data_IF_284091711871
#
_entry.id   IF_284091711871
#
_cell.length_a   1.000
_cell.length_b   1.000
_cell.length_c   1.000
_cell.angle_alpha   90.00
_cell.angle_beta   90.00
_cell.angle_gamma   90.00
#
_symmetry.space_group_name_H-M   'P 1'
#
loop_
_entity.id
_entity.type
_entity.pdbx_description
1 polymer ?
#
# COMPACT_ATOMS: atom_id res chain seq x y z
N UNK A 1 -8.48 22.70 7.98
CA UNK A 1 -8.88 22.59 7.10
C UNK A 1 -9.99 21.73 6.95
N UNK A 2 -9.96 19.83 6.43
CA UNK A 2 -10.09 19.02 5.53
C UNK A 2 -10.47 18.06 7.08
N UNK A 3 -10.27 17.99 8.37
CA UNK A 3 -10.66 17.88 9.40
C UNK A 3 -12.26 18.73 9.72
N UNK A 4 -12.41 19.63 9.48
CA UNK A 4 -13.35 20.47 9.74
C UNK A 4 -14.59 20.25 9.12
N UNK A 5 -14.14 20.32 7.60
CA UNK A 5 -15.14 19.90 6.62
C UNK A 5 -15.92 18.83 6.71
N UNK A 6 -14.90 17.76 7.03
CA UNK A 6 -15.67 16.28 7.45
C UNK A 6 -16.56 16.17 8.36
N UNK A 7 -16.12 16.81 9.78
CA UNK A 7 -17.07 16.80 10.59
C UNK A 7 -18.35 17.40 10.27
N UNK A 8 -18.52 19.05 9.77
CA UNK A 8 -19.50 19.58 9.03
C UNK A 8 -20.42 19.03 8.09
N UNK A 9 -20.15 17.76 7.37
CA UNK A 9 -20.59 16.86 6.57
C UNK A 9 -21.06 15.67 6.87
N UNK A 10 -20.96 15.39 8.47
CA UNK A 10 -21.15 13.91 8.83
C UNK A 10 -22.62 14.49 9.62
N UNK A 11 -22.36 15.88 10.36
CA UNK A 11 -23.10 16.55 11.21
C UNK A 11 -24.55 16.89 10.38
N UNK A 12 -24.13 17.80 9.35
CA UNK A 12 -25.32 17.65 8.48
C UNK A 12 -26.31 17.01 7.16
N UNK A 13 -25.62 15.46 7.52
CA UNK A 13 -26.39 13.92 6.87
C UNK A 13 -26.84 13.91 8.32
N UNK A 14 -27.37 14.18 9.41
CA UNK A 14 -28.27 13.76 10.72
C UNK A 14 -27.93 12.15 11.19
N UNK A 15 -26.26 11.87 11.14
CA UNK A 15 -25.92 10.46 11.36
C UNK A 15 -25.35 10.29 12.37
N UNK A 16 -24.86 11.59 13.00
CA UNK A 16 -24.23 11.46 15.00
C UNK A 16 -24.82 12.98 15.18
N UNK A 17 -24.56 12.89 16.64
CA UNK A 17 -24.73 14.21 17.44
C UNK A 17 -23.29 14.59 17.60
N UNK A 18 -23.06 16.11 17.74
CA UNK A 18 -21.92 16.98 17.67
C UNK A 18 -21.04 16.26 18.42
N UNK A 19 -20.88 15.91 19.75
CA UNK A 19 -20.21 14.83 20.40
C UNK A 19 -19.57 13.61 19.75
N UNK A 20 -20.48 13.16 19.40
CA UNK A 20 -19.89 11.74 18.32
C UNK A 20 -18.93 12.30 17.03
N UNK A 21 -19.84 13.27 16.46
CA UNK A 21 -18.97 13.52 15.61
C UNK A 21 -17.37 13.89 15.59
N UNK A 22 -17.08 14.63 17.11
CA UNK A 22 -15.81 15.27 17.18
C UNK A 22 -15.29 13.68 18.01
N UNK A 23 -15.93 12.92 18.90
CA UNK A 23 -14.96 11.86 19.02
C UNK A 23 -14.47 11.06 18.06
N UNK A 24 -15.72 10.95 16.82
CA UNK A 24 -14.73 9.91 15.84
C UNK A 24 -13.62 10.69 14.99
N UNK A 25 -13.92 11.64 15.02
CA UNK A 25 -12.64 13.41 14.44
C UNK A 25 -11.66 12.31 14.55
N UNK A 26 -11.76 12.94 16.37
CA UNK A 26 -10.69 12.68 17.02
C UNK A 26 -10.12 11.19 16.93
N UNK A 27 -10.74 9.76 16.97
CA UNK A 27 -10.72 8.98 16.95
C UNK A 27 -9.56 8.58 15.51
N UNK A 28 -9.80 8.87 14.73
CA UNK A 28 -9.51 8.84 12.87
C UNK A 28 -8.24 9.95 13.18
N UNK A 29 -7.77 10.91 13.76
CA UNK A 29 -6.83 11.44 13.64
C UNK A 29 -5.97 11.04 14.80
N UNK A 30 -6.31 10.42 15.69
CA UNK A 30 -5.30 9.39 16.77
C UNK A 30 -4.77 8.01 15.69
N UNK A 31 -5.49 7.53 14.93
CA UNK A 31 -5.22 6.38 14.12
C UNK A 31 -4.06 6.89 13.04
N UNK A 32 -4.76 7.91 12.14
CA UNK A 32 -3.16 8.32 11.52
C UNK A 32 -2.23 9.01 12.54
N UNK A 33 -2.09 9.70 13.39
CA UNK A 33 -0.78 10.21 14.17
C UNK A 33 -0.18 8.79 14.44
N UNK A 34 -0.87 7.88 14.89
CA UNK A 34 -0.56 5.96 15.04
C UNK A 34 0.06 5.20 14.19
N UNK A 35 -0.38 5.46 12.68
CA UNK A 35 0.11 5.33 11.60
C UNK A 35 1.22 6.05 11.12
N UNK A 36 1.14 7.24 11.22
CA UNK A 36 2.05 7.92 11.06
C UNK A 36 3.84 8.07 11.87
N UNK A 37 3.27 7.60 13.16
CA UNK A 37 4.61 7.42 14.49
C UNK A 37 4.71 6.01 14.27
N UNK A 38 4.07 4.76 13.85
CA UNK A 38 4.84 3.56 13.23
C UNK A 38 5.50 3.89 11.90
N UNK A 39 5.42 4.35 10.78
CA UNK A 39 5.72 4.83 9.98
C UNK A 39 7.34 5.22 10.11
N UNK A 40 7.11 6.33 10.80
CA UNK A 40 8.49 7.22 11.77
C UNK A 40 9.73 6.08 12.62
N UNK A 41 9.06 4.79 13.34
CA UNK A 41 9.50 4.25 14.27
C UNK A 41 10.32 3.35 13.46
N UNK A 42 10.30 2.88 12.09
CA UNK A 42 10.67 1.76 11.52
C UNK A 42 11.90 2.51 10.77
N UNK A 43 12.73 2.63 10.31
CA UNK A 43 13.52 3.28 9.35
C UNK A 43 12.88 2.86 8.26
N UNK A 44 11.84 4.06 7.89
CA UNK A 44 10.92 3.62 6.46
C UNK A 44 11.94 3.85 5.49
N UNK A 45 11.88 2.61 4.71
CA UNK A 45 12.46 2.97 3.34
C UNK A 45 12.06 4.51 2.69
N UNK A 46 13.23 5.41 1.94
CA UNK A 46 13.05 6.22 0.89
C UNK A 46 12.84 5.55 0.09
N UNK A 47 11.87 5.71 -1.03
CA UNK A 47 11.67 4.76 -2.17
C UNK A 47 13.49 5.55 -2.95
N UNK A 48 14.40 4.77 -2.69
CA UNK A 48 16.02 5.25 -2.83
C UNK A 48 15.93 3.91 -3.92
N UNK A 49 15.55 2.87 -4.42
CA UNK A 49 15.58 1.84 -5.17
C UNK A 49 14.88 0.69 -4.47
N UNK A 50 14.32 -0.51 -5.50
CA UNK A 50 14.21 -1.42 -5.51
C UNK A 50 14.82 -2.65 -4.57
N UNK A 51 15.92 -2.20 -4.36
CA UNK A 51 16.71 -2.84 -2.85
C UNK A 51 16.27 -2.24 -1.85
N UNK A 52 15.93 -0.77 -1.55
CA UNK A 52 15.35 -0.59 -0.53
C UNK A 52 14.17 -1.26 -0.14
N UNK A 53 13.74 -1.63 -1.21
CA UNK A 53 12.05 -2.16 -0.92
C UNK A 53 11.78 -3.75 -0.53
N UNK A 54 13.00 -4.43 -1.18
CA UNK A 54 13.17 -5.84 -1.39
C UNK A 54 14.08 -5.90 0.70
N UNK A 55 15.00 -5.17 0.74
CA UNK A 55 15.59 -5.21 2.22
C UNK A 55 14.29 -4.84 3.25
N UNK A 56 13.42 -4.19 2.94
CA UNK A 56 12.36 -3.88 4.10
C UNK A 56 11.45 -4.89 4.10
N UNK A 57 11.20 -5.80 2.79
CA UNK A 57 10.15 -6.65 2.43
C UNK A 57 10.23 -8.23 2.79
N UNK A 58 11.99 -8.67 2.45
CA UNK A 58 12.09 -10.34 2.70
C UNK A 58 12.16 -10.70 4.13
N UNK A 59 12.67 -9.42 5.21
CA UNK A 59 12.18 -10.00 6.55
C UNK A 59 10.70 -10.14 6.90
N UNK A 60 10.06 -9.89 6.27
CA UNK A 60 8.62 -9.29 6.60
C UNK A 60 7.70 -10.50 6.03
N UNK A 61 7.80 -10.61 4.87
CA UNK A 61 7.40 -11.21 3.66
C UNK A 61 8.14 -12.73 3.23
N UNK A 62 9.02 -13.04 3.59
CA UNK A 62 10.00 -14.19 2.89
C UNK A 62 9.61 -15.23 3.44
N UNK A 63 8.98 -15.54 4.77
CA UNK A 63 8.94 -16.82 5.81
C UNK A 63 7.64 -17.08 6.18
N UNK A 64 6.48 -16.16 5.04
CA UNK A 64 5.07 -16.93 5.34
C UNK A 64 4.61 -17.78 4.28
N UNK A 65 3.94 -18.86 4.86
CA UNK A 65 3.12 -20.20 4.06
C UNK A 65 1.83 -19.59 3.40
N UNK A 66 1.53 -18.39 3.28
CA UNK A 66 0.18 -17.95 2.16
C UNK A 66 0.49 -16.49 1.91
N UNK A 67 0.05 -16.61 0.34
CA UNK A 67 0.86 -15.41 -0.36
C UNK A 67 -0.33 -14.00 -0.02
N UNK A 68 0.96 -13.36 0.15
CA UNK A 68 0.31 -11.90 1.03
C UNK A 68 0.51 -10.65 -0.12
N UNK A 69 -0.34 -9.50 -0.55
CA UNK A 69 -0.14 -8.52 -1.87
C UNK A 69 0.03 -7.33 -0.46
N UNK A 70 0.97 -6.67 -0.68
CA UNK A 70 1.34 -5.29 0.05
C UNK A 70 1.16 -4.24 -0.89
N UNK A 71 1.00 -2.92 -0.63
CA UNK A 71 1.33 -1.30 -1.26
C UNK A 71 1.48 -0.86 -0.29
N UNK A 72 3.00 -0.47 -0.94
CA UNK A 72 3.50 0.28 -0.12
C UNK A 72 3.42 2.13 -0.88
N UNK A 73 2.96 3.46 0.03
CA UNK A 73 2.81 4.65 -0.70
C UNK A 73 3.90 5.44 -0.20
N UNK A 74 4.21 6.06 -1.33
CA UNK A 74 5.23 7.22 -0.62
C UNK A 74 4.68 8.49 -1.56
N UNK A 75 5.86 9.42 -0.66
CA UNK A 75 5.11 10.84 -0.65
C UNK A 75 6.03 11.42 -1.74
N UNK A 76 5.71 12.27 -2.18
CA UNK A 76 6.69 13.67 -2.99
C UNK A 76 7.65 13.62 -2.85
N UNK A 77 8.21 13.51 -1.59
CA UNK A 77 9.61 13.33 -0.95
C UNK A 77 10.30 11.89 -0.82
N UNK A 78 9.34 10.89 -1.32
CA UNK A 78 9.95 9.55 -1.43
C UNK A 78 9.96 8.72 -0.13
N UNK A 79 9.54 9.70 0.78
CA UNK A 79 9.17 9.19 2.17
C UNK A 79 7.84 8.31 2.14
N UNK A 80 7.94 6.21 2.90
CA UNK A 80 7.02 5.95 2.63
C UNK A 80 6.12 7.01 3.91
N UNK A 81 4.81 6.78 3.39
CA UNK A 81 3.50 7.44 4.01
C UNK A 81 2.80 6.09 4.55
N UNK A 82 2.38 5.09 4.18
CA UNK A 82 1.99 3.87 4.66
C UNK A 82 2.58 2.87 4.14
N UNK A 83 2.23 1.28 4.83
CA UNK A 83 2.25 -0.01 4.20
C UNK A 83 1.23 -1.00 4.91
N UNK A 84 0.83 -1.34 3.35
CA UNK A 84 -0.79 -1.47 3.76
C UNK A 84 -0.98 -3.26 3.23
N UNK A 85 -1.13 -4.41 4.07
CA UNK A 85 -1.72 -5.32 3.18
C UNK A 85 -3.02 -5.31 2.43
N UNK A 86 -2.91 -5.46 0.88
CA UNK A 86 -4.24 -5.33 0.56
C UNK A 86 -4.87 -6.50 0.31
N UNK A 87 -3.97 -7.76 0.09
CA UNK A 87 -4.23 -9.08 0.11
C UNK A 87 -3.81 -10.18 0.66
N UNK A 88 -4.97 -11.47 1.34
CA UNK A 88 -3.91 -12.21 1.97
C UNK A 88 -4.86 -13.38 1.42
N UNK A 89 -4.15 -14.83 0.51
CA UNK A 89 -4.42 -16.18 0.00
C UNK A 89 -4.15 -16.97 0.09
N UNK A 90 -4.81 -18.00 -0.60
CA UNK A 90 -4.03 -19.08 -0.94
C UNK A 90 -3.82 -19.37 -2.74
N UNK A 91 -2.95 -19.69 -2.87
CA UNK A 91 -2.05 -20.14 -3.92
C UNK A 91 -3.03 -20.24 -5.45
N UNK A 92 -4.38 -19.59 -5.78
CA UNK A 92 -4.84 -19.68 -6.94
C UNK A 92 -5.70 -18.78 -7.70
N UNK A 93 -5.35 -17.44 -6.97
CA UNK A 93 -5.52 -16.52 -8.06
C UNK A 93 -5.58 -14.99 -6.99
N UNK A 94 -4.49 -14.15 -7.55
CA UNK A 94 -4.27 -12.98 -6.81
C UNK A 94 -5.53 -12.14 -8.08
N UNK A 95 -6.51 -12.26 -7.20
CA UNK A 95 -7.48 -11.58 -7.75
C UNK A 95 -7.67 -10.12 -6.53
N UNK A 96 -6.64 -9.40 -6.65
CA UNK A 96 -6.94 -8.13 -5.83
C UNK A 96 -8.05 -7.02 -6.43
N UNK A 97 -8.71 -6.09 -5.69
CA UNK A 97 -9.67 -5.61 -6.19
C UNK A 97 -8.63 -3.74 -6.32
N UNK A 98 -8.63 -4.17 -7.53
CA UNK A 98 -7.66 -2.72 -8.39
C UNK A 98 -8.00 -1.37 -7.71
N UNK A 99 -9.28 -1.26 -7.56
CA UNK A 99 -10.29 -0.17 -7.14
C UNK A 99 -9.95 0.33 -5.37
N UNK A 100 -9.55 -1.16 -4.71
CA UNK A 100 -9.45 -0.84 -3.58
C UNK A 100 -8.05 -0.43 -3.17
N UNK A 101 -7.09 -1.07 -4.07
CA UNK A 101 -5.67 -0.82 -3.58
C UNK A 101 -5.67 1.01 -4.14
N UNK A 102 -5.92 1.29 -5.51
CA UNK A 102 -6.00 2.58 -5.53
C UNK A 102 -6.53 3.51 -4.96
N UNK A 103 -7.66 3.18 -4.09
CA UNK A 103 -8.15 4.19 -3.28
C UNK A 103 -7.33 3.91 -1.82
N UNK A 104 -6.68 3.24 -1.43
CA UNK A 104 -5.67 2.96 -0.28
C UNK A 104 -4.63 4.08 -0.67
N UNK A 105 -4.05 4.21 -1.94
CA UNK A 105 -2.95 4.88 -2.34
C UNK A 105 -3.17 6.70 -2.46
N UNK A 106 -4.42 6.77 -2.62
CA UNK A 106 -4.98 8.17 -2.64
C UNK A 106 -5.60 8.65 -1.31
N UNK A 107 -6.12 7.98 -0.53
CA UNK A 107 -6.45 8.27 1.01
C UNK A 107 -5.30 8.66 1.75
N UNK A 108 -3.86 8.01 1.31
CA UNK A 108 -3.11 8.44 2.13
C UNK A 108 -2.16 9.17 1.46
N UNK A 109 -3.00 10.04 0.14
CA UNK A 109 -2.65 11.33 -0.43
C UNK A 109 -1.30 10.91 -0.81
N UNK A 110 -0.50 9.74 -1.26
CA UNK A 110 0.15 8.81 -1.84
C UNK A 110 0.75 9.94 -3.81
N UNK A 111 1.64 10.20 -3.43
CA UNK A 111 2.20 10.30 -4.77
C UNK A 111 2.77 9.45 -5.76
N UNK A 112 2.98 8.09 -5.27
CA UNK A 112 3.40 7.26 -6.06
C UNK A 112 3.16 5.95 -4.61
N UNK A 113 3.45 4.60 -5.45
CA UNK A 113 3.49 3.44 -4.93
C UNK A 113 4.20 2.52 -5.29
N UNK A 114 4.54 1.50 -4.75
CA UNK A 114 5.04 0.00 -5.12
C UNK A 114 4.51 -1.02 -4.77
N UNK A 115 4.06 -1.83 -5.41
CA UNK A 115 3.82 -3.18 -4.94
C UNK A 115 4.76 -3.88 -4.60
N UNK A 116 4.44 -4.88 -3.58
CA UNK A 116 5.32 -5.92 -2.64
C UNK A 116 4.23 -7.54 -2.62
N UNK A 117 4.62 -8.58 -3.31
CA UNK A 117 4.22 -9.84 -2.80
C UNK A 117 5.18 -10.89 -2.34
N UNK A 118 4.63 -12.00 -1.60
CA UNK A 118 5.54 -13.05 -1.53
C UNK A 118 5.06 -14.24 -2.20
N UNK A 119 6.27 -15.18 -2.67
CA UNK A 119 5.67 -16.43 -3.34
C UNK A 119 6.09 -17.19 -2.14
N UNK A 120 5.09 -18.31 -1.48
CA UNK A 120 5.26 -19.52 -0.44
C UNK A 120 6.35 -20.12 -0.93
N UNK A 121 6.22 -20.46 -2.31
CA UNK A 121 7.21 -21.67 -2.64
C UNK A 121 8.96 -21.01 -2.36
N UNK A 122 8.93 -19.49 -1.69
CA UNK A 122 10.48 -19.30 -1.88
C UNK A 122 11.20 -18.86 -2.99
N UNK A 123 10.45 -18.72 -4.14
CA UNK A 123 11.20 -18.77 -5.56
C UNK A 123 10.71 -16.92 -5.77
N UNK A 124 11.73 -16.01 -5.69
CA UNK A 124 11.13 -14.44 -6.48
C UNK A 124 10.86 -14.22 -7.82
N UNK A 125 11.19 -15.49 -8.33
CA UNK A 125 10.89 -15.35 -9.81
C UNK A 125 9.18 -15.09 -10.23
N UNK A 126 9.05 -13.98 -10.96
CA UNK A 126 7.58 -13.54 -11.51
C UNK A 126 7.26 -14.24 -11.83
N UNK A 127 5.74 -14.52 -12.15
CA UNK A 127 5.34 -15.33 -12.93
C UNK A 127 4.19 -14.56 -14.41
N UNK A 128 3.94 -14.80 -15.38
CA UNK A 128 3.35 -14.30 -16.31
C UNK A 128 1.91 -13.74 -15.79
N UNK A 129 1.55 -14.29 -14.58
CA UNK A 129 0.28 -13.71 -14.20
C UNK A 129 0.70 -12.53 -13.37
N UNK A 130 1.57 -12.09 -12.91
CA UNK A 130 2.24 -11.27 -12.11
C UNK A 130 2.96 -9.53 -13.18
N UNK A 131 2.95 -9.81 -14.03
CA UNK A 131 3.24 -9.29 -14.75
C UNK A 131 2.33 -8.75 -15.91
N UNK A 132 0.87 -9.60 -16.23
CA UNK A 132 -0.06 -9.07 -16.26
C UNK A 132 -1.16 -8.02 -15.35
N UNK A 133 -1.17 -8.56 -14.38
CA UNK A 133 -1.59 -7.61 -13.36
C UNK A 133 -0.60 -6.37 -13.26
N UNK A 134 0.53 -6.82 -13.09
CA UNK A 134 1.75 -5.10 -12.69
C UNK A 134 1.21 -4.33 -13.81
N UNK A 135 1.11 -4.44 -15.03
CA UNK A 135 0.52 -3.44 -16.07
C UNK A 135 -0.62 -3.13 -15.87
N UNK A 136 -1.47 -4.31 -15.65
CA UNK A 136 -2.99 -3.28 -15.46
C UNK A 136 -2.97 -2.23 -14.08
N UNK A 137 -2.37 -2.23 -13.14
CA UNK A 137 -2.13 -1.44 -11.69
C UNK A 137 -1.31 0.02 -12.58
N UNK A 138 -0.42 -0.69 -13.18
CA UNK A 138 0.45 0.24 -13.65
C UNK A 138 -0.06 1.60 -14.60
N UNK A 139 -1.27 1.06 -15.59
CA UNK A 139 -2.02 1.36 -16.39
C UNK A 139 -2.77 2.26 -15.22
N UNK A 140 -3.35 1.99 -14.47
CA UNK A 140 -4.76 2.76 -13.89
C UNK A 140 -3.96 3.38 -13.14
N UNK A 141 -2.80 3.57 -12.19
CA UNK A 141 -2.13 4.40 -11.15
C UNK A 141 -1.64 5.51 -12.18
N UNK A 142 -1.16 5.41 -13.35
CA UNK A 142 -0.54 6.24 -14.55
C UNK A 142 -2.08 7.61 -14.75
N UNK A 143 -3.40 6.78 -14.65
CA UNK A 143 -4.68 7.42 -15.44
C UNK A 143 -4.96 8.47 -14.22
N UNK A 144 -4.92 7.59 -12.70
CA UNK A 144 -5.08 8.83 -11.97
C UNK A 144 -4.17 9.99 -11.15
N UNK A 145 -2.53 9.70 -12.02
CA UNK A 145 -1.77 10.37 -11.13
C UNK A 145 -0.70 9.94 -10.27
N UNK A 146 -1.19 8.77 -10.18
CA UNK A 146 -0.18 8.19 -8.65
C UNK A 146 0.08 6.83 -9.39
N UNK A 147 1.54 6.94 -9.80
CA UNK A 147 1.51 5.73 -10.98
C UNK A 147 2.20 4.78 -9.93
N UNK A 148 2.54 3.80 -10.62
CA UNK A 148 3.52 2.24 -9.98
C UNK A 148 4.56 2.26 -10.48
N UNK A 149 6.02 2.59 -9.54
CA UNK A 149 7.08 2.64 -9.16
C UNK A 149 7.98 1.68 -9.69
N UNK A 150 7.55 0.23 -9.04
CA UNK A 150 7.84 -0.57 -8.81
C UNK A 150 7.27 -1.90 -8.29
N UNK A 151 7.13 -3.48 -8.67
CA UNK A 151 6.37 -4.25 -8.45
C UNK A 151 7.83 -5.37 -7.74
N UNK A 152 7.44 -5.48 -6.62
CA UNK A 152 8.59 -7.01 -5.81
C UNK A 152 8.15 -8.08 -5.70
N UNK A 153 8.82 -8.99 -6.05
CA UNK A 153 8.26 -10.09 -5.68
C UNK A 153 9.29 -10.75 -4.48
N UNK A 154 8.79 -11.21 -3.50
CA UNK A 154 9.81 -11.71 -2.46
C UNK A 154 9.69 -13.51 -2.25
N UNK A 155 10.88 -13.86 -2.35
CA UNK A 155 10.94 -15.55 -2.26
C UNK A 155 11.35 -15.54 -0.80
N UNK A 156 11.97 -16.57 0.14
CA UNK A 156 12.63 -16.98 1.07
C UNK A 156 13.47 -15.90 1.71
N UNK A 157 14.82 -15.74 0.72
CA UNK A 157 15.67 -14.71 1.16
C UNK A 157 16.18 -13.65 0.31
N UNK A 158 15.36 -13.83 -0.73
CA UNK A 158 15.83 -12.68 -2.01
C UNK A 158 14.35 -12.42 -2.34
N UNK A 159 14.51 -11.26 -3.27
CA UNK A 159 13.39 -10.58 -4.37
C UNK A 159 13.90 -10.20 -5.57
N UNK A 160 12.65 -10.46 -6.63
CA UNK A 160 12.97 -9.62 -7.64
C UNK A 160 11.90 -8.44 -8.19
N UNK A 161 12.84 -7.98 -8.76
CA UNK A 161 11.68 -7.14 -9.78
C UNK A 161 10.68 -7.45 -10.88
N UNK A 162 9.42 -7.45 -10.53
CA UNK A 162 8.62 -7.61 -12.15
C UNK A 162 8.57 -6.89 -13.37
N UNK A 163 9.13 -7.32 -14.41
CA UNK A 163 9.24 -6.14 -15.36
C UNK A 163 7.76 -6.26 -15.94
N UNK A 164 7.38 -4.81 -16.25
CA UNK A 164 6.76 -3.97 -16.69
C UNK A 164 6.60 -2.71 -17.53
N UNK A 165 5.64 -2.31 -18.19
CA UNK A 165 5.89 -1.02 -18.82
C UNK A 165 4.69 -0.32 -18.64
N UNK A 166 4.93 0.86 -18.55
CA UNK A 166 4.02 2.04 -17.36
C UNK A 166 3.29 2.48 -19.08
#
# INVERSE_FOLDING_TARGET
>A
GLARAGRTRIVERGALGDREADALVAALALERALHASRAASVTAPRLASAEAVGRWAVPRLGALEHEEVWVLVFGVRQQMLSARRVFQGGVQTVTFHLPSLLREVIAEGGARFVLVHNHPSGDPSPSPEDIVVTERVARAGAVLGVPLVDHVVVGARSWQCVPFRA
#
